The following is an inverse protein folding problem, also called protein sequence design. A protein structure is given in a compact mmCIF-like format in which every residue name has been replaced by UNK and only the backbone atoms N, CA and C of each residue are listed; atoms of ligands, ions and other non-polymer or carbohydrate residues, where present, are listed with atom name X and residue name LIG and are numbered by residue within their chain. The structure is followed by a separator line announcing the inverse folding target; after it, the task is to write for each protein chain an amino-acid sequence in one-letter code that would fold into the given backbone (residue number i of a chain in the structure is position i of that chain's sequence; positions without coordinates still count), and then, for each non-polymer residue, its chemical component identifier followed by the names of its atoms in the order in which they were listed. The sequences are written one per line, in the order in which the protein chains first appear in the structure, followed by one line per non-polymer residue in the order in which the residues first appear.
data_IF_255681981426
#
_entry.id   IF_255681981426
#
_cell.length_a   1.000
_cell.length_b   1.000
_cell.length_c   1.000
_cell.angle_alpha   90.00
_cell.angle_beta   90.00
_cell.angle_gamma   90.00
#
_symmetry.space_group_name_H-M   'P 1'
#
loop_
_entity.id
_entity.type
_entity.pdbx_description
1 polymer ?
#
# COMPACT_ATOMS: atom_id res chain seq x y z
N UNK A 1 18.34 -31.07 -7.43
CA UNK A 1 17.47 -29.91 -7.65
C UNK A 1 16.00 -29.77 -6.49
N UNK A 2 16.04 -28.65 -6.11
CA UNK A 2 14.77 -28.48 -5.63
C UNK A 2 13.38 -27.89 -6.62
N UNK A 3 12.31 -28.50 -6.71
CA UNK A 3 11.18 -27.92 -7.40
C UNK A 3 9.61 -28.24 -6.44
N UNK A 4 8.82 -27.37 -6.65
CA UNK A 4 7.33 -27.88 -6.45
C UNK A 4 6.39 -27.86 -7.75
N UNK A 5 5.48 -29.07 -7.24
CA UNK A 5 4.74 -29.70 -8.14
C UNK A 5 2.95 -29.67 -7.55
N UNK A 6 2.78 -29.26 -8.60
CA UNK A 6 0.79 -29.57 -8.20
C UNK A 6 0.37 -31.28 -8.32
N UNK A 7 -0.43 -31.38 -7.03
CA UNK A 7 -1.00 -32.51 -6.92
C UNK A 7 -1.38 -33.08 -8.52
N UNK A 8 -0.81 -34.14 -8.96
CA UNK A 8 -1.16 -34.99 -10.13
C UNK A 8 -1.14 -36.53 -10.07
N UNK A 9 -1.88 -36.86 -11.31
CA UNK A 9 -1.85 -38.36 -11.02
C UNK A 9 -0.41 -39.53 -11.36
N UNK A 10 0.43 -38.39 -12.25
CA UNK A 10 1.82 -39.36 -12.60
C UNK A 10 2.52 -39.66 -10.89
N UNK A 11 2.19 -38.95 -9.77
CA UNK A 11 2.94 -38.86 -9.25
C UNK A 11 2.20 -39.15 -7.30
N UNK A 12 1.39 -40.01 -8.08
CA UNK A 12 0.03 -40.19 -7.04
C UNK A 12 0.66 -41.55 -5.75
N UNK A 13 1.47 -42.12 -6.07
CA UNK A 13 1.96 -43.12 -5.40
C UNK A 13 3.23 -42.30 -4.40
N UNK A 14 3.81 -41.55 -4.99
CA UNK A 14 4.49 -40.20 -3.85
C UNK A 14 3.92 -39.96 -2.87
N UNK A 15 2.91 -39.09 -3.62
CA UNK A 15 1.54 -38.46 -3.13
C UNK A 15 0.57 -38.75 -1.86
N UNK A 16 0.52 -40.54 -1.97
CA UNK A 16 -0.20 -40.90 -1.10
C UNK A 16 0.74 -41.51 -0.36
N UNK A 17 2.08 -42.11 -0.04
CA UNK A 17 2.98 -41.72 0.95
C UNK A 17 2.94 -40.77 1.71
N UNK A 18 3.26 -39.62 1.51
CA UNK A 18 3.23 -38.33 2.45
C UNK A 18 1.65 -38.22 3.07
N UNK A 19 0.95 -38.24 2.53
CA UNK A 19 -0.38 -38.55 3.21
C UNK A 19 -0.81 -39.30 4.51
N UNK A 20 0.15 -40.39 3.83
CA UNK A 20 -0.07 -41.63 5.24
C UNK A 20 1.12 -41.15 6.82
N UNK A 21 1.91 -40.40 5.90
CA UNK A 21 3.57 -40.32 6.49
C UNK A 21 2.91 -39.19 7.77
N UNK A 22 2.40 -38.02 7.03
CA UNK A 22 2.20 -36.95 7.86
C UNK A 22 0.77 -37.10 8.70
N UNK A 23 1.24 -37.07 9.92
CA UNK A 23 -0.06 -36.96 11.61
C UNK A 23 -0.97 -36.16 10.89
N UNK A 24 -2.28 -36.45 11.34
CA UNK A 24 -3.39 -35.34 11.21
C UNK A 24 -3.54 -34.46 11.68
N UNK A 25 -2.55 -33.44 12.75
CA UNK A 25 -2.26 -32.46 12.74
C UNK A 25 -0.73 -32.13 12.81
N UNK A 26 -0.39 -31.67 11.93
CA UNK A 26 1.07 -31.01 12.09
C UNK A 26 1.47 -30.04 12.33
N UNK A 27 1.56 -29.79 13.31
CA UNK A 27 1.82 -28.06 14.21
C UNK A 27 0.61 -27.05 12.95
N UNK A 28 -0.65 -27.52 13.13
CA UNK A 28 -1.48 -26.57 12.92
C UNK A 28 -1.82 -26.78 11.21
N UNK A 29 -0.99 -27.43 10.51
CA UNK A 29 -1.63 -28.52 9.32
C UNK A 29 -1.90 -29.55 9.34
N UNK A 30 -3.65 -29.57 8.80
CA UNK A 30 -4.37 -30.24 9.25
C UNK A 30 -4.43 -31.53 7.83
N UNK A 31 -4.45 -32.73 8.41
CA UNK A 31 -4.12 -33.84 7.15
C UNK A 31 -5.23 -34.85 7.13
N UNK A 32 -6.51 -34.49 7.16
CA UNK A 32 -7.94 -35.04 7.18
C UNK A 32 -7.74 -36.29 6.31
N UNK A 33 -6.53 -36.87 5.91
CA UNK A 33 -6.47 -37.82 5.02
C UNK A 33 -5.23 -38.69 5.65
N UNK A 34 -5.22 -38.75 6.89
CA UNK A 34 -4.26 -39.42 7.92
C UNK A 34 -4.92 -40.91 7.91
N UNK A 35 -4.21 -41.74 7.71
CA UNK A 35 -4.58 -43.35 7.80
C UNK A 35 -5.35 -44.16 6.79
N UNK A 36 -5.63 -42.90 5.42
CA UNK A 36 -6.33 -43.53 4.59
C UNK A 36 -5.68 -44.78 3.61
N UNK A 37 -6.22 -45.92 3.14
CA UNK A 37 -6.01 -46.74 2.72
C UNK A 37 -6.25 -46.44 1.22
N UNK A 38 -5.02 -47.38 0.25
CA UNK A 38 -4.66 -46.74 -0.83
C UNK A 38 -5.21 -46.68 -1.80
N UNK A 39 -6.27 -47.66 -1.76
CA UNK A 39 -7.20 -47.93 -2.67
C UNK A 39 -8.50 -46.95 -2.71
N UNK A 40 -9.06 -46.14 -1.82
CA UNK A 40 -9.60 -45.54 -1.50
C UNK A 40 -9.11 -44.51 -1.96
N UNK A 41 -7.77 -43.96 -1.65
CA UNK A 41 -7.07 -42.71 -1.67
C UNK A 41 -6.83 -42.71 -3.69
N UNK A 42 -6.62 -43.98 -3.90
CA UNK A 42 -6.34 -43.66 -5.51
C UNK A 42 -7.86 -43.59 -6.49
N UNK A 43 -8.44 -44.50 -5.84
CA UNK A 43 -9.94 -44.32 -6.95
C UNK A 43 -10.96 -43.10 -6.51
N UNK A 44 -10.41 -42.39 -5.34
CA UNK A 44 -11.69 -41.55 -4.92
C UNK A 44 -11.45 -40.42 -4.39
N UNK A 45 -10.13 -40.09 -3.64
CA UNK A 45 -9.53 -39.32 -2.72
C UNK A 45 -8.75 -38.11 -4.03
N UNK A 46 -7.84 -38.57 -5.06
CA UNK A 46 -7.59 -38.05 -5.86
C UNK A 46 -8.49 -36.95 -6.71
N UNK A 47 -9.14 -37.67 -7.25
CA UNK A 47 -10.50 -37.37 -7.89
C UNK A 47 -11.20 -35.99 -7.36
N UNK A 48 -11.48 -35.96 -6.06
CA UNK A 48 -11.64 -35.76 -5.09
C UNK A 48 -11.02 -34.13 -4.82
N UNK A 49 -9.55 -34.01 -5.02
CA UNK A 49 -8.73 -33.06 -4.52
C UNK A 49 -8.79 -32.28 -5.70
N UNK A 50 -8.52 -32.85 -6.51
CA UNK A 50 -8.34 -32.40 -8.38
C UNK A 50 -9.76 -31.50 -8.64
N UNK A 51 -11.02 -32.11 -8.06
CA UNK A 51 -12.21 -30.94 -8.47
C UNK A 51 -12.24 -29.96 -7.71
N UNK A 52 -11.88 -30.38 -5.64
CA UNK A 52 -11.83 -29.37 -4.96
C UNK A 52 -10.43 -28.22 -5.49
N UNK A 53 -9.80 -28.37 -6.18
CA UNK A 53 -8.62 -27.32 -6.71
C UNK A 53 -9.36 -26.66 -7.97
N UNK A 54 -10.40 -27.18 -9.09
CA UNK A 54 -11.05 -26.48 -9.44
C UNK A 54 -12.34 -26.12 -9.43
N UNK A 55 -12.55 -26.20 -8.12
CA UNK A 55 -13.97 -25.19 -7.69
C UNK A 55 -15.47 -26.12 -7.84
N UNK A 56 -14.85 -27.33 -8.01
CA UNK A 56 -16.08 -28.35 -8.05
C UNK A 56 -16.33 -29.42 -7.26
N UNK A 57 -17.82 -29.41 -6.83
CA UNK A 57 -18.10 -29.92 -5.67
C UNK A 57 -17.69 -29.84 -4.18
N UNK A 58 -17.73 -28.10 -4.29
CA UNK A 58 -17.40 -27.73 -2.87
C UNK A 58 -18.01 -27.10 -2.07
N UNK A 59 -17.95 -27.97 -0.45
CA UNK A 59 -18.96 -27.94 0.18
C UNK A 59 -19.29 -26.34 0.75
N UNK A 60 -20.34 -26.05 1.44
CA UNK A 60 -21.25 -24.54 1.61
C UNK A 60 -19.46 -24.08 2.25
N UNK A 61 -19.36 -23.17 2.10
CA UNK A 61 -17.97 -22.27 3.33
C UNK A 61 -17.08 -22.22 2.56
N UNK A 62 -16.43 -23.28 1.42
CA UNK A 62 -15.12 -23.80 1.23
C UNK A 62 -14.87 -23.10 0.44
N UNK A 63 -13.36 -22.76 -0.13
CA UNK A 63 -12.81 -22.32 -1.17
C UNK A 63 -11.99 -23.24 -2.12
N UNK A 64 -11.94 -23.20 -3.55
CA UNK A 64 -11.10 -23.88 -4.00
C UNK A 64 -9.27 -24.27 -3.62
N UNK A 65 -9.24 -24.74 -3.21
CA UNK A 65 -7.69 -25.34 -3.16
C UNK A 65 -6.79 -26.43 -3.52
N UNK A 66 -5.21 -26.03 -3.57
CA UNK A 66 -4.30 -26.86 -4.63
C UNK A 66 -3.89 -27.04 -3.71
N UNK A 67 -3.20 -28.25 -3.89
CA UNK A 67 -1.78 -29.23 -2.82
C UNK A 67 -1.28 -28.94 -4.04
N UNK A 68 0.58 -29.01 -3.25
CA UNK A 68 1.33 -28.58 -4.09
C UNK A 68 2.24 -29.57 -3.04
N UNK A 69 3.85 -29.86 -3.60
CA UNK A 69 4.38 -30.92 -3.30
C UNK A 69 5.89 -30.50 -3.54
N UNK A 70 6.70 -29.87 -2.78
CA UNK A 70 8.09 -30.00 -2.62
C UNK A 70 8.76 -30.66 -3.00
N UNK A 71 9.45 -31.25 -4.29
CA UNK A 71 10.40 -32.21 -4.48
C UNK A 71 11.57 -31.58 -4.05
N UNK A 72 12.67 -33.07 -3.25
CA UNK A 72 14.28 -32.24 -3.91
C UNK A 72 14.67 -33.94 -4.03
N UNK A 73 15.25 -33.42 -5.43
CA UNK A 73 15.23 -34.89 -6.41
C UNK A 73 14.22 -35.77 -6.87
N UNK A 74 14.31 -36.98 -6.61
CA UNK A 74 13.40 -37.75 -6.56
C UNK A 74 11.92 -38.41 -5.43
N UNK A 75 12.31 -37.58 -4.62
CA UNK A 75 11.15 -37.61 -3.11
C UNK A 75 10.78 -36.67 -2.83
N UNK A 76 9.59 -36.54 -2.70
CA UNK A 76 8.67 -35.34 -2.08
C UNK A 76 9.21 -34.89 -0.38
N UNK A 77 9.72 -34.03 0.10
CA UNK A 77 10.31 -33.69 1.50
C UNK A 77 9.25 -32.49 2.29
N UNK A 78 7.92 -32.22 1.30
CA UNK A 78 7.26 -31.25 2.18
C UNK A 78 5.68 -30.99 1.42
N UNK A 79 4.54 -30.20 2.02
CA UNK A 79 3.37 -30.20 1.25
C UNK A 79 3.01 -29.00 1.69
N UNK A 80 2.18 -28.43 0.55
CA UNK A 80 1.81 -26.87 0.30
C UNK A 80 0.64 -27.07 0.04
N UNK A 81 -0.39 -26.36 1.03
CA UNK A 81 -2.26 -26.39 0.34
C UNK A 81 -2.17 -24.63 0.15
N UNK A 82 -2.54 -24.36 -0.87
CA UNK A 82 -2.63 -23.00 -1.46
C UNK A 82 -4.55 -22.78 -1.84
N UNK A 83 -4.78 -22.12 -1.09
CA UNK A 83 -5.98 -21.51 -1.19
C UNK A 83 -6.34 -20.59 -2.21
N UNK A 84 -7.17 -20.43 -3.46
CA UNK A 84 -7.43 -19.40 -4.28
C UNK A 84 -7.88 -17.71 -3.86
N UNK A 85 -8.38 -17.79 -2.81
CA UNK A 85 -9.00 -16.63 -2.31
C UNK A 85 -9.90 -16.95 -0.98
N UNK A 86 -9.92 -15.63 -0.30
CA UNK A 86 -10.26 -15.72 1.15
C UNK A 86 -11.93 -15.38 1.08
N UNK A 87 -12.63 -16.06 1.92
CA UNK A 87 -14.09 -16.03 2.46
C UNK A 87 -13.74 -15.32 3.65
N UNK A 88 -14.86 -14.96 4.16
CA UNK A 88 -14.48 -14.13 5.81
C UNK A 88 -14.10 -14.95 6.64
N UNK A 89 -14.20 -16.08 7.06
CA UNK A 89 -13.49 -17.29 7.61
C UNK A 89 -11.66 -17.15 8.03
N UNK A 90 -11.28 -17.21 6.46
CA UNK A 90 -10.00 -17.29 6.25
C UNK A 90 -9.15 -15.90 6.27
N UNK A 91 -9.91 -15.14 6.08
CA UNK A 91 -9.63 -13.65 6.35
C UNK A 91 -9.09 -13.42 8.00
N UNK A 92 -10.28 -13.92 8.83
CA UNK A 92 -9.90 -14.35 10.54
C UNK A 92 -9.06 -15.46 10.91
N UNK A 93 -8.32 -16.19 10.17
CA UNK A 93 -7.94 -17.28 10.25
C UNK A 93 -6.37 -17.71 9.65
N UNK A 94 -6.80 -19.20 8.93
CA UNK A 94 -5.79 -19.20 8.73
C UNK A 94 -4.79 -19.43 7.01
N UNK A 95 -6.12 -18.48 6.47
CA UNK A 95 -5.09 -17.65 5.48
C UNK A 95 -5.56 -18.17 4.22
N UNK A 96 -4.42 -18.10 3.29
CA UNK A 96 -4.05 -18.45 2.11
C UNK A 96 -3.30 -20.07 1.75
N UNK A 97 -2.21 -19.99 2.93
CA UNK A 97 -1.22 -21.29 2.84
C UNK A 97 -1.33 -21.37 4.17
N UNK A 98 -0.92 -22.76 4.11
CA UNK A 98 -0.66 -23.99 4.89
C UNK A 98 -0.23 -24.87 4.34
N UNK A 99 1.36 -25.05 5.46
CA UNK A 99 2.26 -26.05 4.37
C UNK A 99 3.29 -27.11 5.93
N UNK A 100 3.43 -28.04 5.67
CA UNK A 100 4.29 -28.71 6.24
C UNK A 100 5.78 -29.46 5.52
N UNK A 101 6.70 -29.89 6.31
CA UNK A 101 7.88 -30.43 5.96
C UNK A 101 8.48 -31.47 6.57
N UNK A 102 8.30 -32.44 5.98
CA UNK A 102 8.55 -33.93 6.53
C UNK A 102 9.60 -34.23 7.57
N UNK A 103 9.07 -34.69 8.92
CA UNK A 103 10.43 -34.29 9.98
C UNK A 103 11.52 -34.47 9.59
N UNK A 104 12.46 -35.84 8.54
CA UNK A 104 13.39 -36.29 8.05
C UNK A 104 13.82 -34.35 7.37
N UNK A 105 13.66 -33.86 7.23
CA UNK A 105 14.13 -32.96 5.86
C UNK A 105 13.78 -31.19 6.86
N UNK A 106 13.63 -31.51 8.51
CA UNK A 106 13.39 -29.74 9.02
C UNK A 106 14.69 -29.62 9.18
N UNK A 107 14.80 -28.12 9.64
CA UNK A 107 16.02 -27.46 10.24
C UNK A 107 17.05 -27.22 9.08
N UNK A 108 16.76 -27.76 7.69
CA UNK A 108 17.93 -27.55 6.83
C UNK A 108 17.28 -25.74 5.49
N UNK A 109 16.30 -25.56 5.81
CA UNK A 109 15.81 -24.56 5.45
C UNK A 109 14.84 -24.82 4.18
N UNK A 110 14.38 -25.60 4.20
CA UNK A 110 13.34 -26.53 2.73
C UNK A 110 11.69 -25.55 2.93
N UNK A 111 11.72 -25.32 4.19
CA UNK A 111 10.35 -24.87 4.30
C UNK A 111 10.22 -22.96 3.57
N UNK A 112 11.79 -22.45 3.72
CA UNK A 112 12.06 -21.47 3.34
C UNK A 112 11.76 -21.05 1.80
N UNK A 113 12.62 -22.00 1.32
CA UNK A 113 12.88 -22.48 0.05
C UNK A 113 11.22 -22.61 -0.85
N UNK A 114 10.72 -23.45 -0.39
CA UNK A 114 9.63 -24.21 -1.23
C UNK A 114 8.22 -22.90 -0.81
N UNK A 115 8.42 -22.00 0.21
CA UNK A 115 7.44 -21.00 0.72
C UNK A 115 7.79 -20.28 -1.09
N UNK A 116 9.07 -19.32 -1.08
CA UNK A 116 9.63 -18.81 -2.06
C UNK A 116 9.22 -19.40 -3.79
N UNK A 117 9.33 -20.73 -3.86
CA UNK A 117 9.03 -21.17 -4.71
C UNK A 117 7.07 -20.70 -4.95
N UNK A 118 6.44 -21.83 -4.55
CA UNK A 118 5.32 -21.58 -3.92
C UNK A 118 4.68 -19.85 -4.23
N UNK A 119 5.07 -19.05 -3.53
CA UNK A 119 4.92 -17.77 -3.83
C UNK A 119 4.78 -17.07 -5.52
N UNK A 120 5.75 -17.75 -6.35
CA UNK A 120 5.75 -17.45 -7.66
C UNK A 120 4.72 -18.25 -8.53
N UNK A 121 4.19 -19.34 -8.27
CA UNK A 121 2.68 -19.64 -8.44
C UNK A 121 1.77 -18.47 -8.18
N UNK A 122 1.42 -18.94 -6.63
CA UNK A 122 0.60 -17.98 -6.18
C UNK A 122 0.12 -16.75 -6.56
N UNK A 123 1.41 -16.37 -6.87
CA UNK A 123 0.94 -14.29 -7.72
C UNK A 123 -0.48 -14.43 -8.86
N UNK A 124 -0.36 -15.86 -9.55
CA UNK A 124 -1.16 -15.66 -10.83
C UNK A 124 -2.42 -16.68 -10.46
N UNK A 125 -2.80 -16.90 -9.44
CA UNK A 125 -3.69 -18.01 -8.90
C UNK A 125 -4.88 -16.69 -7.88
N UNK A 126 -3.95 -15.85 -6.70
CA UNK A 126 -4.86 -15.53 -5.63
C UNK A 126 -5.22 -14.21 -6.15
N UNK A 127 -6.73 -14.17 -5.74
CA UNK A 127 -7.74 -12.61 -6.26
C UNK A 127 -6.99 -11.75 -5.61
N UNK A 128 -6.43 -11.85 -3.85
CA UNK A 128 -5.95 -10.43 -3.44
C UNK A 128 -4.88 -9.86 -3.85
N UNK A 129 -4.67 -8.86 -3.00
CA UNK A 129 -3.29 -7.92 -3.65
C UNK A 129 -1.81 -8.26 -2.07
N UNK A 130 -2.46 -8.92 -1.28
CA UNK A 130 -1.95 -9.96 -0.48
C UNK A 130 -1.84 -11.22 -0.06
N UNK A 131 -0.94 -12.10 0.13
CA UNK A 131 -1.34 -13.16 0.85
C UNK A 131 -1.28 -13.06 2.43
N UNK A 132 -2.34 -13.92 2.89
CA UNK A 132 -2.33 -13.99 4.00
C UNK A 132 -2.09 -15.29 4.58
N UNK A 133 -1.34 -14.92 6.02
CA UNK A 133 -1.03 -16.77 6.65
C UNK A 133 -0.95 -16.84 8.12
N UNK A 134 -1.35 -17.34 8.68
CA UNK A 134 -1.18 -17.77 10.14
C UNK A 134 0.06 -18.55 10.81
N UNK A 135 0.30 -18.38 11.91
CA UNK A 135 1.51 -19.58 12.34
C UNK A 135 1.17 -19.35 14.03
N UNK A 136 0.94 -20.53 14.57
CA UNK A 136 1.38 -20.39 16.20
C UNK A 136 2.18 -19.89 16.51
N UNK A 137 1.93 -19.52 17.62
CA UNK A 137 3.14 -18.84 18.55
C UNK A 137 4.09 -19.60 19.24
N UNK A 138 3.58 -20.88 19.73
CA UNK A 138 4.22 -22.08 19.16
C UNK A 138 5.10 -22.64 18.66
N UNK A 139 4.66 -22.35 17.17
CA UNK A 139 5.89 -22.65 16.16
C UNK A 139 6.30 -21.58 15.57
N UNK A 140 7.74 -20.77 16.02
CA UNK A 140 7.87 -19.58 15.85
C UNK A 140 9.06 -20.15 14.36
N UNK A 141 9.22 -21.54 14.16
CA UNK A 141 9.90 -21.56 12.83
C UNK A 141 9.03 -21.11 11.74
N UNK A 142 7.85 -21.41 11.67
CA UNK A 142 6.93 -21.15 10.63
C UNK A 142 7.16 -18.96 10.42
N UNK A 143 6.67 -18.45 11.23
CA UNK A 143 6.81 -16.96 11.41
C UNK A 143 8.20 -16.65 11.03
N UNK A 144 9.23 -17.03 10.78
CA UNK A 144 10.51 -16.90 10.84
C UNK A 144 10.42 -17.28 8.84
N UNK A 145 10.13 -18.63 8.50
CA UNK A 145 10.00 -18.64 7.28
C UNK A 145 9.27 -17.56 6.26
N UNK A 146 8.10 -17.09 7.14
CA UNK A 146 7.26 -16.22 6.38
C UNK A 146 7.61 -14.64 6.28
N UNK A 147 8.51 -14.37 7.28
CA UNK A 147 9.14 -13.10 7.67
C UNK A 147 10.41 -12.67 6.57
N UNK A 148 10.96 -14.22 6.38
CA UNK A 148 11.99 -14.24 5.75
C UNK A 148 11.78 -14.61 3.91
N UNK A 149 10.52 -14.65 3.41
CA UNK A 149 10.17 -14.61 2.39
C UNK A 149 9.29 -13.20 1.97
N UNK A 150 9.45 -11.94 2.78
CA UNK A 150 8.98 -10.87 3.21
C UNK A 150 7.76 -10.74 3.44
N UNK A 151 6.74 -11.09 4.21
CA UNK A 151 5.91 -11.17 4.77
C UNK A 151 5.89 -10.16 5.94
N UNK A 152 5.32 -9.48 6.46
CA UNK A 152 4.69 -8.52 7.31
C UNK A 152 4.42 -9.14 8.35
N UNK A 153 4.29 -8.78 9.86
CA UNK A 153 3.16 -8.89 10.84
C UNK A 153 2.46 -8.18 11.21
N UNK A 154 0.70 -8.34 10.93
CA UNK A 154 -0.45 -7.21 10.42
C UNK A 154 -1.16 -7.67 11.97
N UNK A 155 -1.17 -8.37 12.60
CA UNK A 155 -1.80 -8.63 13.70
C UNK A 155 -1.22 -10.11 14.73
N UNK A 156 -1.35 -10.26 15.88
CA UNK A 156 -1.94 -11.07 16.96
C UNK A 156 -2.39 -11.54 17.83
N UNK A 157 -3.22 -12.74 17.83
CA UNK A 157 -4.25 -12.94 19.29
C UNK A 157 -3.26 -13.91 19.86
N UNK A 158 -4.00 -14.74 20.71
CA UNK A 158 -3.83 -15.30 22.04
C UNK A 158 -3.03 -16.53 21.37
N UNK A 159 -2.83 -16.98 20.41
CA UNK A 159 -2.87 -18.77 20.11
C UNK A 159 -2.08 -18.40 18.47
N UNK A 160 -2.10 -17.51 17.73
CA UNK A 160 -1.40 -17.08 16.16
C UNK A 160 -1.47 -16.11 16.06
N UNK A 161 0.03 -15.71 15.36
CA UNK A 161 0.91 -14.72 14.71
C UNK A 161 0.24 -14.47 12.98
N UNK A 162 -0.20 -13.59 12.39
CA UNK A 162 -1.01 -13.49 11.72
C UNK A 162 -0.16 -12.74 10.70
N UNK A 163 0.41 -13.17 9.04
CA UNK A 163 1.51 -12.14 8.25
C UNK A 163 0.47 -12.04 6.75
N UNK A 164 0.79 -10.50 6.69
CA UNK A 164 0.64 -10.54 5.11
C UNK A 164 1.82 -10.49 4.55
N UNK A 165 1.57 -10.88 2.95
CA UNK A 165 2.95 -10.86 1.77
C UNK A 165 2.29 -9.83 0.63
N UNK A 166 2.52 -9.03 0.05
CA UNK A 166 2.08 -8.56 -0.81
C UNK A 166 2.84 -9.46 -2.09
N UNK A 167 1.42 -9.39 -2.53
CA UNK A 167 2.21 -10.48 -3.98
C UNK A 167 1.44 -9.36 -5.53
N UNK A 168 0.95 -8.76 -5.14
CA UNK A 168 0.08 -7.80 -5.97
C UNK A 168 1.29 -6.23 -5.95
N UNK A 169 1.97 -5.52 -6.68
CA UNK A 169 2.46 -4.40 -6.66
C UNK A 169 1.46 -3.13 -6.40
N UNK A 170 1.39 -2.46 -5.31
CA UNK A 170 1.06 -1.68 -4.54
C UNK A 170 1.01 -0.62 -5.43
N UNK A 171 0.20 -0.32 -5.90
CA UNK A 171 -0.28 1.20 -6.51
C UNK A 171 -0.62 1.80 -5.50
N UNK A 172 0.04 3.22 -5.44
CA UNK A 172 0.31 4.54 -4.46
C UNK A 172 0.03 5.98 -5.34
N UNK A 173 -0.86 6.68 -4.75
CA UNK A 173 -1.14 8.14 -5.09
C UNK A 173 -0.81 8.52 -4.24
N UNK A 174 0.37 9.54 -3.98
CA UNK A 174 0.86 10.68 -3.22
C UNK A 174 0.60 11.71 -3.73
N UNK A 175 -0.11 12.75 -3.25
CA UNK A 175 -1.19 13.67 -2.90
C UNK A 175 -0.21 14.95 -2.21
N UNK A 176 -0.33 15.95 -2.83
CA UNK A 176 -0.15 17.24 -2.07
C UNK A 176 -1.68 17.86 -1.96
N UNK A 177 -1.97 18.55 -0.78
CA UNK A 177 -2.81 18.96 0.38
C UNK A 177 -3.45 20.33 -0.84
N UNK A 178 -3.04 21.65 -0.56
CA UNK A 178 -3.71 22.72 -0.83
C UNK A 178 -3.42 23.41 -2.53
N UNK A 179 -4.58 23.39 -2.86
CA UNK A 179 -3.97 23.57 -4.54
C UNK A 179 -4.38 22.10 -5.26
N UNK A 180 -4.29 21.04 -4.84
CA UNK A 180 -4.47 19.71 -5.65
C UNK A 180 -5.76 19.14 -4.50
N UNK A 181 -5.73 18.76 -3.62
CA UNK A 181 -7.38 18.04 -3.07
C UNK A 181 -8.18 19.37 -2.02
N UNK A 182 -7.31 20.63 -2.01
CA UNK A 182 -8.53 21.48 -1.49
C UNK A 182 -7.92 22.99 -2.61
N UNK A 183 -9.27 23.52 -1.73
CA UNK A 183 -9.40 24.48 -2.57
C UNK A 183 -9.32 25.59 -1.74
N UNK A 184 -7.71 25.89 -1.64
CA UNK A 184 -7.45 26.77 -0.16
C UNK A 184 -6.64 28.07 -0.54
N UNK A 185 -6.04 28.37 -2.01
CA UNK A 185 -5.42 29.61 -2.31
C UNK A 185 -6.31 31.08 -1.82
N UNK A 186 -7.41 31.09 -1.63
CA UNK A 186 -8.27 32.33 -1.23
C UNK A 186 -7.92 32.36 -0.02
N UNK A 187 -7.69 31.25 1.11
CA UNK A 187 -8.01 31.46 2.08
C UNK A 187 -6.24 31.67 2.24
N UNK A 188 -5.48 31.24 2.04
CA UNK A 188 -3.33 31.46 1.85
C UNK A 188 -3.46 32.76 1.41
N UNK A 189 -4.30 33.40 0.59
CA UNK A 189 -4.07 34.55 0.15
C UNK A 189 -4.42 36.04 0.55
N UNK A 190 -5.88 35.73 1.25
CA UNK A 190 -6.84 36.49 2.01
C UNK A 190 -5.65 36.66 3.28
N UNK A 191 -5.36 35.33 3.66
CA UNK A 191 -4.58 35.69 5.44
C UNK A 191 -2.59 36.12 5.19
N UNK A 192 -2.22 36.14 4.06
CA UNK A 192 -1.14 36.59 3.25
C UNK A 192 -1.30 38.59 3.28
N UNK A 193 -2.25 38.76 2.68
CA UNK A 193 -2.77 40.03 2.44
C UNK A 193 -3.03 40.99 3.61
N UNK A 194 -4.05 40.16 4.69
CA UNK A 194 -4.20 40.32 5.55
C UNK A 194 -2.96 40.82 6.86
N UNK A 195 -1.92 39.69 6.49
CA UNK A 195 -0.43 39.46 7.40
C UNK A 195 0.35 41.23 6.66
N UNK A 196 0.65 41.42 5.67
CA UNK A 196 1.09 42.26 4.95
C UNK A 196 0.14 43.50 5.22
N UNK A 197 -1.13 43.78 5.24
CA UNK A 197 -1.56 45.23 6.06
C UNK A 197 -1.56 45.36 7.30
N UNK A 198 -1.26 43.89 8.07
CA UNK A 198 -0.76 44.50 9.09
C UNK A 198 0.36 45.09 9.59
N UNK A 199 1.31 44.78 8.81
CA UNK A 199 2.81 45.40 8.53
C UNK A 199 2.73 46.28 8.00
N UNK A 200 1.76 46.84 7.63
CA UNK A 200 1.55 48.44 6.63
C UNK A 200 1.53 48.00 5.25
N UNK A 201 2.16 47.09 4.75
CA UNK A 201 2.32 46.86 3.24
C UNK A 201 0.82 46.94 2.81
N UNK A 202 0.59 47.18 1.30
CA UNK A 202 -0.19 46.52 0.23
C UNK A 202 -0.12 46.04 -0.92
N UNK A 203 0.13 45.42 -1.36
CA UNK A 203 0.48 44.31 -2.68
C UNK A 203 -0.64 43.85 -3.65
N UNK A 204 -1.31 43.93 -4.49
CA UNK A 204 -1.83 43.25 -5.66
C UNK A 204 -1.69 41.78 -5.67
N UNK A 205 -3.60 41.55 -5.07
CA UNK A 205 -3.33 40.59 -4.94
C UNK A 205 -2.98 39.07 -6.23
N UNK A 206 -2.96 39.34 -7.55
CA UNK A 206 -2.66 38.40 -8.42
C UNK A 206 -1.13 39.06 -8.34
N UNK A 207 -0.20 39.48 -7.90
CA UNK A 207 1.35 39.28 -7.60
C UNK A 207 1.65 38.40 -6.32
N UNK A 208 1.03 38.78 -5.38
CA UNK A 208 1.12 37.57 -4.44
C UNK A 208 0.74 36.38 -4.69
N UNK A 209 -0.84 36.59 -5.44
CA UNK A 209 -0.83 34.72 -6.08
C UNK A 209 0.24 34.35 -7.32
N UNK A 210 0.40 35.10 -7.59
CA UNK A 210 1.90 34.81 -9.38
C UNK A 210 3.06 34.14 -8.03
N UNK A 211 3.25 35.35 -7.35
CA UNK A 211 4.82 34.70 -6.74
C UNK A 211 4.68 33.63 -5.80
N UNK A 212 3.46 33.45 -5.25
CA UNK A 212 2.81 31.95 -4.04
C UNK A 212 3.16 30.99 -5.38
N UNK A 213 2.27 30.53 -6.21
CA UNK A 213 2.38 29.59 -7.59
C UNK A 213 3.99 29.26 -7.74
N UNK A 214 4.30 30.53 -7.91
CA UNK A 214 5.97 30.45 -8.39
C UNK A 214 7.10 29.58 -7.58
N UNK A 215 6.75 30.08 -6.15
CA UNK A 215 7.68 29.99 -4.88
C UNK A 215 7.33 29.39 -3.70
N UNK A 216 7.00 30.28 -2.64
CA UNK A 216 6.03 29.79 -1.45
C UNK A 216 5.46 31.23 -0.22
N UNK A 217 4.81 30.62 0.28
CA UNK A 217 4.57 31.53 1.16
C UNK A 217 5.92 31.74 2.42
N UNK A 218 6.01 31.12 2.33
CA UNK A 218 7.20 30.75 3.39
C UNK A 218 8.24 31.49 3.41
N UNK A 219 8.88 31.46 1.39
CA UNK A 219 9.92 32.57 0.85
C UNK A 219 9.21 33.64 1.16
N UNK A 220 8.18 34.29 0.87
CA UNK A 220 7.95 35.25 0.82
C UNK A 220 8.28 35.71 1.72
N UNK A 221 7.23 35.31 2.95
CA UNK A 221 7.54 35.89 4.64
C UNK A 221 9.18 35.91 5.08
N UNK A 222 9.81 35.15 4.25
CA UNK A 222 11.51 35.68 4.82
C UNK A 222 11.93 36.81 4.08
N UNK A 223 11.13 37.11 3.09
CA UNK A 223 12.47 37.94 2.17
C UNK A 223 11.75 39.32 2.42
N UNK A 224 10.21 39.22 2.94
CA UNK A 224 9.23 40.20 3.47
C UNK A 224 10.16 40.68 4.90
N UNK A 225 10.18 39.65 5.70
CA UNK A 225 11.02 40.01 7.41
C UNK A 225 12.38 40.18 6.95
N UNK A 226 13.22 39.76 6.14
CA UNK A 226 14.48 40.61 6.12
C UNK A 226 14.50 41.77 5.43
N UNK A 227 13.74 42.24 4.64
CA UNK A 227 14.03 43.84 3.79
C UNK A 227 13.41 44.52 4.80
N UNK A 228 12.36 44.34 5.55
CA UNK A 228 11.92 45.07 6.66
C UNK A 228 12.40 45.03 7.94
N UNK A 229 13.52 44.35 8.49
CA UNK A 229 14.38 44.08 9.67
C UNK A 229 13.36 43.25 10.79
N UNK A 230 12.63 42.63 10.37
CA UNK A 230 11.70 42.08 11.36
C UNK A 230 11.77 40.28 10.87
N UNK A 231 11.82 39.66 12.56
CA UNK A 231 11.95 38.30 13.12
C UNK A 231 10.89 37.56 12.29
N UNK A 232 11.51 36.48 11.13
CA UNK A 232 10.54 35.58 10.35
C UNK A 232 9.73 34.91 11.28
N UNK A 233 9.81 34.35 12.44
CA UNK A 233 9.08 33.26 13.26
C UNK A 233 7.75 34.39 13.44
N UNK A 234 8.03 35.16 13.93
CA UNK A 234 6.67 36.52 14.43
C UNK A 234 6.05 36.56 13.49
N UNK A 235 6.21 37.37 12.22
CA UNK A 235 5.29 36.99 10.78
C UNK A 235 5.03 36.43 10.39
N UNK A 236 5.62 34.92 10.44
CA UNK A 236 5.01 33.65 10.02
C UNK A 236 4.12 33.07 11.13
N UNK A 237 4.04 33.04 12.12
CA UNK A 237 3.27 33.23 13.39
C UNK A 237 2.06 33.74 13.01
N UNK A 238 2.04 35.05 13.10
CA UNK A 238 0.50 35.93 12.58
C UNK A 238 -0.02 35.24 11.89
N UNK A 239 0.78 35.17 10.28
CA UNK A 239 0.13 34.69 9.17
C UNK A 239 -0.56 33.28 9.62
N UNK A 240 -0.19 32.36 10.31
CA UNK A 240 -0.57 30.92 10.32
C UNK A 240 -1.83 30.86 11.41
N UNK A 241 -1.82 32.17 12.06
CA UNK A 241 -3.01 32.17 13.02
C UNK A 241 -4.03 32.50 12.43
N UNK A 242 -3.66 33.47 11.11
CA UNK A 242 -5.09 33.84 10.25
C UNK A 242 -5.54 32.77 9.29
N UNK A 243 -4.78 31.71 8.43
CA UNK A 243 -4.88 30.97 8.41
C UNK A 243 -5.68 29.50 8.61
N UNK A 244 -5.04 29.17 9.58
CA UNK A 244 -5.86 28.17 10.27
C UNK A 244 -7.27 28.76 10.83
N UNK A 245 -7.42 30.14 11.60
CA UNK A 245 -9.22 31.01 11.66
C UNK A 245 -9.91 30.70 10.20
N UNK A 246 -9.17 30.58 9.34
CA UNK A 246 -9.66 30.69 7.40
C UNK A 246 -10.03 29.13 7.18
N UNK A 247 -9.46 28.04 7.88
CA UNK A 247 -9.44 26.63 7.72
C UNK A 247 -11.12 26.07 7.34
N UNK A 248 -12.52 26.54 7.97
CA UNK A 248 -13.59 26.38 7.62
C UNK A 248 -14.26 26.78 6.56
N UNK A 249 -13.14 28.17 5.75
CA UNK A 249 -13.65 28.44 4.44
C UNK A 249 -13.48 27.11 3.43
N UNK A 250 -12.47 26.40 3.66
CA UNK A 250 -11.78 25.62 2.73
C UNK A 250 -12.78 24.61 2.20
N UNK A 251 -12.20 24.30 0.78
CA UNK A 251 -13.29 23.02 -0.16
C UNK A 251 -12.44 22.60 -0.37
N UNK A 252 -13.27 21.25 -0.59
CA UNK A 252 -12.61 20.41 -1.56
C UNK A 252 -12.55 21.21 -3.04
N UNK A 253 -10.97 20.35 -3.60
CA UNK A 253 -11.59 20.61 -5.14
C UNK A 253 -12.29 19.57 -6.28
N UNK A 254 -13.27 19.98 -6.79
CA UNK A 254 -14.03 19.32 -7.52
C UNK A 254 -13.64 17.91 -7.69
N UNK A 255 -14.06 17.22 -7.30
CA UNK A 255 -14.18 15.93 -7.38
C UNK A 255 -13.33 14.58 -6.46
N UNK A 256 -12.15 15.73 -5.71
CA UNK A 256 -11.68 15.36 -5.24
C UNK A 256 -11.84 13.93 -4.31
N UNK A 257 -12.74 14.14 -3.15
CA UNK A 257 -13.39 12.81 -2.55
C UNK A 257 -14.11 11.58 -3.43
N UNK A 258 -14.45 11.74 -4.68
CA UNK A 258 -15.17 11.02 -5.07
C UNK A 258 -13.70 10.24 -5.60
N UNK A 259 -12.53 11.06 -6.76
CA UNK A 259 -11.10 10.28 -6.96
C UNK A 259 -10.78 9.72 -6.01
N UNK A 260 -10.41 9.96 -4.67
CA UNK A 260 -10.29 9.07 -3.60
C UNK A 260 -10.69 8.06 -3.27
N UNK A 261 -11.68 7.85 -3.43
CA UNK A 261 -13.09 6.84 -3.55
C UNK A 261 -12.63 5.94 -4.35
N UNK A 262 -12.82 5.97 -5.64
CA UNK A 262 -12.72 5.54 -6.82
C UNK A 262 -11.64 4.44 -7.00
N UNK A 263 -10.06 5.27 -6.32
CA UNK A 263 -9.02 5.00 -6.54
C UNK A 263 -9.02 3.99 -5.13
N UNK A 264 -9.46 4.00 -3.82
CA UNK A 264 -9.49 3.37 -3.02
C UNK A 264 -10.22 1.77 -3.09
N UNK A 265 -11.23 2.13 -4.04
CA UNK A 265 -11.99 0.63 -4.51
C UNK A 265 -10.78 -0.27 -5.79
N UNK A 266 -10.17 0.89 -6.10
CA UNK A 266 -9.23 -0.06 -7.06
C UNK A 266 -7.81 -0.79 -6.18
N UNK A 267 -7.98 -0.41 -4.95
CA UNK A 267 -6.77 -1.02 -4.20
C UNK A 267 -5.64 0.23 -4.40
N UNK A 268 -5.97 0.84 -5.08
CA UNK A 268 -4.61 2.32 -4.61
C UNK A 268 -4.80 2.68 -3.57
N UNK A 269 -3.45 2.92 -2.86
CA UNK A 269 -3.80 4.02 -1.59
C UNK A 269 -3.04 5.08 -1.72
N UNK A 270 -3.93 5.66 -1.11
CA UNK A 270 -3.81 7.18 -1.16
C UNK A 270 -2.44 7.41 0.13
N UNK A 271 -1.73 8.32 -0.37
CA UNK A 271 -0.47 9.30 0.49
C UNK A 271 -0.83 10.79 0.57
N UNK A 272 -0.81 11.29 1.99
CA UNK A 272 -0.33 12.91 1.70
C UNK A 272 0.78 13.23 1.95
N UNK A 273 1.60 14.17 1.36
CA UNK A 273 3.10 14.98 1.44
C UNK A 273 2.78 16.39 1.04
N UNK A 274 2.19 16.91 2.72
CA UNK A 274 1.67 18.46 2.29
C UNK A 274 2.43 19.38 3.52
N UNK A 275 2.95 20.42 2.91
CA UNK A 275 4.19 21.54 3.94
C UNK A 275 2.70 22.37 5.05
N UNK A 276 1.60 21.79 4.95
CA UNK A 276 0.79 22.42 6.47
C UNK A 276 1.12 21.40 7.07
N UNK A 277 1.19 22.08 8.66
CA UNK A 277 1.30 21.74 9.96
C UNK A 277 0.48 20.96 10.25
N UNK A 278 0.29 20.84 11.51
CA UNK A 278 -0.59 20.16 12.60
C UNK A 278 -2.12 20.06 12.52
N UNK A 279 -2.24 21.01 11.60
CA UNK A 279 -4.19 21.37 11.06
C UNK A 279 -4.64 20.58 10.04
N UNK A 280 -3.42 20.00 9.03
CA UNK A 280 -3.77 18.84 7.81
C UNK A 280 -4.62 17.79 7.86
N UNK A 281 -4.52 17.25 9.05
CA UNK A 281 -5.38 16.28 9.85
C UNK A 281 -6.72 16.08 10.35
N UNK A 282 -7.09 17.40 10.99
CA UNK A 282 -8.63 17.82 11.43
C UNK A 282 -9.06 18.29 9.86
N UNK A 283 -8.42 19.37 9.11
CA UNK A 283 -8.84 19.39 8.06
C UNK A 283 -9.66 18.40 7.17
N UNK A 284 -8.64 17.45 6.93
CA UNK A 284 -8.97 16.27 6.55
C UNK A 284 -10.20 15.14 7.07
N UNK A 285 -10.20 15.75 8.33
CA UNK A 285 -11.33 14.83 8.89
C UNK A 285 -12.66 15.59 8.77
N UNK A 286 -12.57 17.24 8.90
CA UNK A 286 -14.04 18.18 8.52
C UNK A 286 -14.29 17.88 7.72
N UNK A 287 -13.88 17.71 6.47
CA UNK A 287 -13.77 17.57 4.74
C UNK A 287 -14.33 15.75 4.51
N UNK A 288 -14.39 15.13 5.64
CA UNK A 288 -14.76 13.80 5.67
C UNK A 288 -13.81 12.71 4.31
N UNK A 289 -12.73 12.85 4.37
CA UNK A 289 -11.77 12.44 3.64
C UNK A 289 -10.25 11.80 4.41
N UNK A 290 -10.47 11.73 5.31
CA UNK A 290 -9.47 11.07 5.84
C UNK A 290 -9.26 9.84 6.38
N UNK A 291 -10.42 9.26 5.92
CA UNK A 291 -10.76 7.69 5.79
C UNK A 291 -10.20 7.10 4.46
N UNK A 292 -9.80 7.94 3.53
CA UNK A 292 -9.56 7.66 2.20
C UNK A 292 -7.75 7.54 1.81
N UNK A 293 -7.49 8.03 3.39
CA UNK A 293 -6.04 8.29 3.58
C UNK A 293 -5.11 6.96 4.31
N UNK A 294 -4.23 6.77 3.97
CA UNK A 294 -3.55 5.69 4.26
C UNK A 294 -2.16 6.70 5.35
N UNK A 295 -1.46 6.82 5.12
CA UNK A 295 -0.46 8.25 5.93
C UNK A 295 -0.62 9.84 5.20
N UNK A 296 -0.41 10.46 6.19
CA UNK A 296 -0.30 11.84 6.18
C UNK A 296 1.57 12.41 6.54
N UNK A 297 2.28 12.81 5.60
CA UNK A 297 3.21 13.24 5.92
C UNK A 297 3.04 15.05 6.23
N UNK A 298 3.01 15.76 7.29
CA UNK A 298 3.16 17.44 7.42
C UNK A 298 3.93 17.77 7.75
N UNK A 299 4.25 19.26 7.96
CA UNK A 299 5.24 20.25 7.97
C UNK A 299 5.96 19.78 9.81
N UNK A 300 4.91 19.53 10.74
CA UNK A 300 5.29 18.57 11.68
C UNK A 300 6.40 17.57 11.97
N UNK A 301 6.60 16.91 10.74
CA UNK A 301 7.03 15.31 10.66
C UNK A 301 8.65 15.54 10.18
N UNK A 302 9.15 16.96 10.18
CA UNK A 302 10.73 17.30 10.09
C UNK A 302 11.12 17.11 9.13
N UNK A 303 10.80 16.53 7.94
CA UNK A 303 11.39 16.11 6.54
C UNK A 303 11.75 17.08 5.95
N UNK A 304 12.88 17.05 5.15
CA UNK A 304 13.25 18.82 4.17
C UNK A 304 11.62 19.08 3.12
N UNK A 305 11.31 20.09 2.87
CA UNK A 305 10.17 20.51 2.23
C UNK A 305 10.23 20.16 0.51
N UNK A 306 9.44 19.33 -0.09
CA UNK A 306 9.42 19.75 -1.99
C UNK A 306 10.06 21.08 -1.94
N UNK A 307 10.66 21.07 -3.16
CA UNK A 307 10.96 20.00 -4.07
C UNK A 307 12.18 18.77 -3.32
N UNK A 308 12.38 18.77 -2.29
CA UNK A 308 13.52 17.63 -1.93
C UNK A 308 12.38 16.23 -1.96
N UNK A 309 12.83 15.27 -2.12
CA UNK A 309 12.09 13.97 -2.30
C UNK A 309 12.31 13.34 -1.14
N UNK A 310 12.73 13.92 0.51
CA UNK A 310 12.70 12.83 1.47
C UNK A 310 11.75 12.60 1.84
N UNK A 311 10.60 13.22 2.14
CA UNK A 311 9.13 12.33 2.32
C UNK A 311 8.56 11.60 1.62
N UNK A 312 8.98 11.30 0.59
CA UNK A 312 8.13 10.67 -0.29
C UNK A 312 9.30 9.13 -0.72
N UNK A 313 10.71 9.31 -0.08
CA UNK A 313 11.46 7.92 -0.11
C UNK A 313 10.96 7.37 1.20
N UNK A 314 11.04 7.99 2.38
CA UNK A 314 10.09 7.73 3.49
C UNK A 314 9.43 7.01 3.19
N UNK A 315 7.91 7.34 2.38
CA UNK A 315 6.80 6.50 2.79
C UNK A 315 6.73 5.35 1.50
N UNK A 316 8.07 5.45 0.20
CA UNK A 316 8.70 4.08 0.12
C UNK A 316 8.87 3.45 0.54
N UNK A 317 9.90 3.61 1.68
CA UNK A 317 10.19 2.68 2.32
C UNK A 317 9.97 1.90 3.54
N UNK A 318 8.98 2.73 3.92
CA UNK A 318 8.03 2.65 5.07
C UNK A 318 7.16 1.62 4.82
N UNK A 319 6.41 1.80 3.72
CA UNK A 319 5.27 1.13 2.60
C UNK A 319 5.63 0.28 1.82
N UNK A 320 7.11 -0.15 1.93
CA UNK A 320 7.51 -1.13 -0.01
C UNK A 320 6.61 -0.72 -0.96
N UNK A 321 6.56 0.19 -1.21
CA UNK A 321 6.02 0.64 -1.88
C UNK A 321 7.10 0.35 -3.54
N UNK A 322 6.81 0.12 -4.41
CA UNK A 322 7.55 0.06 -5.69
C UNK A 322 7.26 1.23 -6.27
N UNK A 323 8.43 2.02 -6.83
CA UNK A 323 8.63 3.89 -7.57
C UNK A 323 7.79 3.73 -8.57
N UNK A 324 7.30 2.23 -9.74
CA UNK A 324 7.39 2.47 -10.92
C UNK A 324 5.88 2.38 -10.77
N UNK A 325 5.30 1.98 -9.83
CA UNK A 325 3.76 1.74 -9.38
C UNK A 325 3.32 3.16 -8.41
N UNK A 326 4.30 4.15 -8.42
CA UNK A 326 3.46 5.42 -7.89
C UNK A 326 3.66 6.62 -8.17
N UNK A 327 2.72 7.24 -7.86
CA UNK A 327 2.72 8.53 -8.69
C UNK A 327 2.56 9.61 -7.67
N UNK A 328 3.04 10.86 -7.74
CA UNK A 328 2.70 12.16 -7.58
C UNK A 328 1.94 12.74 -7.82
N UNK A 329 0.85 13.77 -6.72
CA UNK A 329 -0.10 14.66 -7.71
C UNK A 329 0.14 15.75 -7.01
N UNK A 330 0.26 16.88 -8.22
CA UNK A 330 0.09 18.22 -7.58
C UNK A 330 -0.28 18.92 -8.06
N UNK A 331 -0.11 20.24 -7.88
CA UNK A 331 -0.40 21.52 -8.86
C UNK A 331 0.96 22.61 -9.27
N UNK A 332 2.12 22.35 -8.49
CA UNK A 332 3.26 22.88 -8.91
C UNK A 332 4.22 22.33 -9.14
N UNK A 333 4.85 23.03 -9.56
CA UNK A 333 6.66 23.06 -10.01
C UNK A 333 7.47 22.25 -9.29
N UNK A 334 6.87 22.25 -7.70
CA UNK A 334 7.83 21.50 -6.58
C UNK A 334 7.61 20.32 -6.69
N UNK A 335 6.37 20.20 -6.88
CA UNK A 335 5.54 18.73 -6.48
C UNK A 335 6.16 17.56 -7.68
N UNK A 336 6.27 18.32 -9.15
CA UNK A 336 6.64 17.61 -10.00
C UNK A 336 8.07 17.31 -9.47
N UNK A 337 8.94 18.11 -9.19
CA UNK A 337 10.19 18.37 -8.85
C UNK A 337 10.56 17.26 -8.16
N UNK A 338 9.80 17.18 -7.02
CA UNK A 338 9.89 16.06 -5.46
C UNK A 338 9.75 14.76 -6.58
N UNK A 339 8.44 14.49 -7.27
CA UNK A 339 8.16 13.31 -7.42
C UNK A 339 9.46 12.91 -8.51
N UNK A 340 9.92 13.53 -9.57
CA UNK A 340 11.06 13.41 -10.63
C UNK A 340 12.29 12.48 -9.80
N UNK A 341 12.70 13.79 -8.94
CA UNK A 341 13.68 13.74 -7.66
C UNK A 341 13.63 11.90 -7.26
N UNK A 342 12.31 11.69 -6.69
CA UNK A 342 11.86 10.35 -6.19
C UNK A 342 12.12 9.37 -7.10
N UNK A 343 12.06 9.19 -8.44
CA UNK A 343 11.88 8.37 -9.16
C UNK A 343 10.28 7.74 -9.52
N UNK A 344 9.42 8.62 -9.14
CA UNK A 344 8.10 8.35 -9.05
C UNK A 344 7.35 9.12 -10.43
N UNK A 345 6.26 8.38 -11.34
CA UNK A 345 5.24 9.11 -11.73
C UNK A 345 4.83 11.04 -11.74
N UNK A 346 4.62 11.84 -12.30
CA UNK A 346 3.87 13.13 -12.02
C UNK A 346 2.78 13.15 -12.44
N UNK A 347 1.67 13.54 -11.86
CA UNK A 347 0.77 14.29 -12.44
C UNK A 347 0.42 15.40 -11.66
N UNK A 348 0.31 16.43 -12.88
CA UNK A 348 -0.46 17.95 -12.03
C UNK A 348 -1.40 18.37 -12.33
N UNK A 349 -2.51 18.32 -11.38
CA UNK A 349 -3.55 19.34 -11.49
C UNK A 349 -3.88 20.87 -11.97
N UNK A 350 -3.64 21.02 -13.23
CA UNK A 350 -3.63 22.52 -13.40
C UNK A 350 -5.11 22.73 -13.99
N UNK A 351 -6.27 23.94 -13.50
CA UNK A 351 -7.07 24.56 -13.73
C UNK A 351 -6.74 25.67 -15.24
N UNK A 352 -7.95 26.30 -15.20
CA UNK A 352 -7.81 27.59 -15.96
C UNK A 352 -7.34 28.86 -15.64
N UNK A 353 -6.79 28.68 -14.42
CA UNK A 353 -6.26 29.64 -13.83
C UNK A 353 -5.20 29.27 -13.33
N UNK A 354 -4.70 28.02 -13.05
CA UNK A 354 -2.91 27.89 -12.79
C UNK A 354 -2.26 28.32 -13.71
N UNK A 355 -0.88 29.44 -13.75
CA UNK A 355 0.17 29.71 -14.20
C UNK A 355 0.81 28.46 -14.82
N UNK A 356 1.03 28.48 -16.04
CA UNK A 356 1.47 27.18 -16.44
C UNK A 356 3.53 27.27 -16.83
N UNK A 357 3.75 26.57 -15.76
CA UNK A 357 5.85 26.63 -16.07
C UNK A 357 6.12 25.86 -16.85
N UNK A 358 7.11 25.47 -18.07
CA UNK A 358 7.63 24.56 -18.14
C UNK A 358 7.42 23.51 -17.70
N UNK A 359 6.94 22.66 -18.14
CA UNK A 359 7.09 20.84 -17.75
C UNK A 359 7.72 19.90 -17.87
N UNK A 360 8.35 18.78 -17.03
CA UNK A 360 9.31 17.92 -18.00
C UNK A 360 8.05 16.55 -19.03
N UNK A 361 9.00 16.28 -20.20
CA UNK A 361 8.21 15.99 -21.43
C UNK A 361 7.24 14.73 -20.90
N UNK A 362 7.54 13.36 -19.64
CA UNK A 362 6.37 12.61 -19.43
C UNK A 362 5.76 13.00 -18.08
N UNK A 363 5.64 14.47 -17.64
CA UNK A 363 4.31 14.81 -17.02
C UNK A 363 2.93 14.56 -17.15
N UNK A 364 2.13 14.02 -16.90
CA UNK A 364 0.74 14.19 -17.13
C UNK A 364 0.10 15.59 -16.44
N UNK A 365 -0.63 16.09 -17.38
CA UNK A 365 -1.65 17.37 -16.99
C UNK A 365 -3.13 16.81 -16.71
N UNK A 366 -3.38 17.17 -15.80
CA UNK A 366 -5.32 16.69 -15.70
C UNK A 366 -5.89 18.04 -15.37
N UNK A 367 -7.02 18.48 -15.94
CA UNK A 367 -8.16 19.40 -15.22
C UNK A 367 -9.17 19.02 -14.64
N UNK A 368 -9.31 17.79 -14.54
CA UNK A 368 -10.17 17.09 -13.70
C UNK A 368 -9.53 16.34 -12.63
N UNK A 369 -9.68 15.58 -11.59
CA UNK A 369 -8.93 14.81 -11.12
C UNK A 369 -9.36 13.28 -11.56
N UNK A 370 -10.54 13.24 -11.21
CA UNK A 370 -11.18 12.18 -11.88
C UNK A 370 -10.63 11.43 -13.08
N UNK A 371 -9.65 12.34 -13.78
CA UNK A 371 -9.07 11.74 -14.69
C UNK A 371 -8.02 10.71 -14.55
N UNK A 372 -7.54 10.91 -13.43
CA UNK A 372 -6.51 10.28 -12.57
C UNK A 372 -6.71 8.81 -12.48
N UNK A 373 -8.02 8.18 -12.15
CA UNK A 373 -9.09 7.31 -11.94
C UNK A 373 -8.54 6.76 -13.67
N UNK A 374 -8.25 6.63 -14.46
CA UNK A 374 -8.31 6.15 -16.16
C UNK A 374 -6.95 5.59 -15.56
N UNK A 375 -5.96 6.22 -15.40
CA UNK A 375 -4.24 5.72 -14.98
C UNK A 375 -4.18 4.30 -14.45
N UNK A 376 -5.12 3.96 -13.55
CA UNK A 376 -5.09 2.34 -12.58
C UNK A 376 -6.17 1.91 -13.00
N UNK A 377 -5.82 0.77 -14.22
CA UNK A 377 -6.73 -0.37 -14.57
C UNK A 377 -7.20 -1.43 -13.24
#
# INVERSE_FOLDING_TARGET
MLEIRELNWQDVDAIYQVFKELPEDENGFMNPYYGIDRKTFMHETMQKLIDIANGINLKPGYVPQTYYFLWKDNHIIGVYKLRHYLNEHLRNGSGHIGYAILPAYRNQGYAKRGLALLLNIAKEIIREDEIYMASHKDNPASLHVQLANGAYIHHDDEEEVYTRLPIKPIHACIWDLDGTLLDSYDVILDSLQETMTHYGHIYDREYLCEYVILNSVHQFIREFAQREGLQFETVYQYYTTLQDAGNDKVKLIKNAKETLQVLKRKGVRNYVYTHKDHTAKQVLKDLEIAEYISYIITGDDGFAKKPDPEGIHYLLDKFKLNPKCCTYIGDRRLDEEAGKKAGIKCILFLDQNTPVTPLYEDTIVVDDLLKIVDLYE
#
